data_IF_109316213630
#
_entry.id   IF_109316213630
#
_cell.length_a   1.000
_cell.length_b   1.000
_cell.length_c   1.000
_cell.angle_alpha   90.00
_cell.angle_beta   90.00
_cell.angle_gamma   90.00
#
_symmetry.space_group_name_H-M   'P 1'
#
loop_
_entity.id
_entity.type
_entity.pdbx_description
1 polymer ?
#
# COMPACT_ATOMS: atom_id res chain seq x y z
N UNK A 1 -9.93 6.04 -27.74
CA UNK A 1 -9.81 7.14 -26.60
C UNK A 1 -8.90 6.86 -26.11
N UNK A 2 -8.16 7.98 -25.64
CA UNK A 2 -6.73 8.06 -24.12
C UNK A 2 -7.83 8.45 -22.94
N UNK A 3 -7.23 6.99 -22.51
CA UNK A 3 -7.99 7.43 -21.30
C UNK A 3 -7.23 8.64 -20.14
N UNK A 4 -7.74 9.84 -19.56
CA UNK A 4 -7.00 10.13 -19.06
C UNK A 4 -5.70 9.65 -17.49
N UNK A 5 -4.84 9.27 -17.37
CA UNK A 5 -3.58 9.16 -16.67
C UNK A 5 -3.89 9.77 -15.22
N UNK A 6 -4.69 8.93 -14.48
CA UNK A 6 -4.39 9.53 -12.87
C UNK A 6 -2.53 9.37 -12.38
N UNK A 7 -2.34 10.52 -11.85
CA UNK A 7 -1.17 11.20 -10.70
C UNK A 7 -1.73 11.25 -9.50
N UNK A 8 -0.16 10.88 -8.54
CA UNK A 8 -0.22 11.07 -7.65
C UNK A 8 1.12 11.80 -7.07
N UNK A 9 1.29 12.23 -5.86
CA UNK A 9 2.80 12.65 -5.78
C UNK A 9 3.63 11.45 -4.86
N UNK A 10 4.89 11.61 -4.64
CA UNK A 10 6.05 10.46 -3.70
C UNK A 10 5.64 10.68 -2.35
N UNK A 11 4.89 11.74 -1.66
CA UNK A 11 4.63 11.76 -0.43
C UNK A 11 3.02 11.47 0.04
N UNK A 12 2.61 11.63 -1.11
CA UNK A 12 1.11 10.89 -0.97
C UNK A 12 0.89 9.84 -0.49
N UNK A 13 0.21 9.67 1.14
CA UNK A 13 0.21 8.70 1.61
C UNK A 13 -0.91 7.42 0.99
N UNK A 14 -1.03 6.42 1.29
CA UNK A 14 -1.82 5.19 0.40
C UNK A 14 -2.92 5.20 0.34
N UNK A 15 -3.81 5.75 1.28
CA UNK A 15 -4.75 6.05 1.19
C UNK A 15 -5.47 7.51 0.25
N UNK A 16 -4.85 8.25 0.44
CA UNK A 16 -4.72 9.27 -0.81
C UNK A 16 -4.74 8.82 -2.42
N UNK A 17 -3.71 7.98 -2.44
CA UNK A 17 -3.77 7.10 -3.80
C UNK A 17 -5.01 6.37 -4.25
N UNK A 18 -5.40 5.44 -3.13
CA UNK A 18 -6.81 4.63 -3.00
C UNK A 18 -8.05 5.54 -3.17
N UNK A 19 -7.77 6.25 -2.39
CA UNK A 19 -8.98 7.69 -2.65
C UNK A 19 -9.40 8.20 -4.70
N UNK A 20 -7.84 8.67 -4.91
CA UNK A 20 -8.29 8.82 -6.41
C UNK A 20 -8.34 7.58 -7.35
N UNK A 21 -7.84 6.55 -7.06
CA UNK A 21 -8.26 5.07 -7.78
C UNK A 21 -9.68 5.08 -7.73
N UNK A 22 -10.43 5.04 -6.32
CA UNK A 22 -11.62 4.49 -5.86
C UNK A 22 -12.93 5.78 -7.07
N UNK A 23 -12.46 7.16 -7.08
CA UNK A 23 -12.88 8.13 -7.57
C UNK A 23 -13.17 8.19 -9.02
N UNK A 24 -11.80 7.49 -9.73
CA UNK A 24 -11.93 7.58 -11.14
C UNK A 24 -12.17 5.86 -11.66
N UNK A 25 -12.73 5.22 -10.41
CA UNK A 25 -12.60 3.71 -11.04
C UNK A 25 -11.38 3.48 -12.12
N UNK A 26 -11.00 3.37 -11.40
CA UNK A 26 -9.30 2.86 -11.70
C UNK A 26 -8.35 1.98 -11.10
N UNK A 27 -7.43 0.90 -11.46
CA UNK A 27 -7.04 -0.04 -10.95
C UNK A 27 -5.14 0.11 -10.54
N UNK A 28 -4.99 1.60 -10.98
CA UNK A 28 -3.58 1.43 -11.01
C UNK A 28 -3.58 3.72 -10.48
N UNK A 29 -2.26 4.28 -10.34
CA UNK A 29 -2.19 6.11 -10.51
C UNK A 29 -0.56 5.74 -10.90
N UNK A 30 0.22 6.49 -11.64
CA UNK A 30 1.19 6.86 -11.52
C UNK A 30 2.16 7.33 -10.36
N UNK A 31 2.94 7.53 -10.15
CA UNK A 31 3.74 7.92 -9.01
C UNK A 31 4.75 9.12 -9.67
N UNK A 32 4.43 10.65 -9.81
CA UNK A 32 4.88 11.87 -10.17
C UNK A 32 5.65 12.23 -9.50
N UNK A 33 7.36 12.88 -9.92
CA UNK A 33 7.78 14.11 -8.96
C UNK A 33 8.19 14.59 -10.10
N UNK A 34 7.15 16.43 -9.90
CA UNK A 34 7.04 16.95 -11.39
C UNK A 34 7.09 16.31 -12.48
N UNK A 35 7.82 16.42 -13.63
CA UNK A 35 7.91 15.40 -14.92
C UNK A 35 8.63 14.20 -14.85
N UNK A 36 9.11 13.83 -13.62
CA UNK A 36 9.74 12.09 -13.68
C UNK A 36 8.86 11.04 -12.58
N UNK A 37 8.30 10.62 -13.91
CA UNK A 37 7.96 8.93 -13.53
C UNK A 37 8.90 8.30 -12.63
N UNK A 38 8.58 8.22 -11.15
CA UNK A 38 8.87 7.16 -10.26
C UNK A 38 8.20 6.37 -10.16
N UNK A 39 6.98 5.43 -10.61
CA UNK A 39 6.33 4.55 -10.11
C UNK A 39 5.10 4.45 -10.85
N UNK A 40 4.62 2.95 -10.56
CA UNK A 40 3.32 2.81 -10.70
C UNK A 40 2.59 2.36 -9.52
N UNK A 41 1.82 2.55 -8.62
CA UNK A 41 0.74 2.10 -7.72
C UNK A 41 -0.66 1.71 -7.94
N UNK A 42 -0.68 0.41 -7.54
CA UNK A 42 -1.93 -0.88 -8.12
C UNK A 42 -2.54 -0.88 -7.13
N UNK A 43 -3.86 -1.67 -7.09
CA UNK A 43 -4.37 -2.48 -6.06
C UNK A 43 -3.92 -3.33 -5.28
N UNK A 44 -2.94 -3.95 -5.93
CA UNK A 44 -2.06 -5.18 -5.19
C UNK A 44 -1.29 -4.29 -4.32
N UNK A 45 -0.32 -3.53 -4.49
CA UNK A 45 0.56 -2.55 -3.80
C UNK A 45 -0.90 -2.31 -2.39
N UNK A 46 -1.75 -1.66 -2.76
CA UNK A 46 -2.96 -1.67 -1.88
C UNK A 46 -3.00 -3.05 -0.54
N UNK A 47 -3.41 -4.09 -1.36
CA UNK A 47 -3.55 -5.40 -0.43
C UNK A 47 -2.09 -5.61 0.08
N UNK A 48 -0.46 -5.43 -0.41
CA UNK A 48 0.48 -5.45 0.27
C UNK A 48 0.69 -4.61 1.20
N UNK A 49 0.51 -3.50 1.07
CA UNK A 49 0.94 -2.44 2.23
C UNK A 49 -0.46 -3.32 3.29
N UNK A 50 -1.72 -3.12 3.20
CA UNK A 50 -2.39 -3.34 4.35
C UNK A 50 -1.85 -5.16 4.80
N UNK A 51 -1.62 -5.64 4.09
CA UNK A 51 -0.72 -6.98 5.06
C UNK A 51 0.29 -6.88 5.99
N UNK A 52 1.04 -6.07 5.68
CA UNK A 52 2.32 -5.74 6.21
C UNK A 52 2.19 -4.70 7.44
N UNK A 53 0.81 -3.92 7.30
CA UNK A 53 0.29 -3.08 8.30
C UNK A 53 -0.23 -3.80 9.52
N UNK A 54 -0.87 -4.80 8.71
CA UNK A 54 -1.56 -6.05 10.29
C UNK A 54 -0.74 -7.00 10.79
N UNK A 55 0.09 -7.52 10.00
CA UNK A 55 1.52 -8.34 10.19
C UNK A 55 2.49 -7.66 11.38
N UNK A 56 2.78 -6.18 11.49
CA UNK A 56 3.44 -5.75 12.37
C UNK A 56 2.47 -5.73 13.69
N UNK A 57 1.40 -5.73 13.79
CA UNK A 57 0.75 -5.91 14.93
C UNK A 57 0.79 -7.84 15.97
N UNK A 58 1.22 -8.72 15.01
CA UNK A 58 1.36 -9.74 15.29
C UNK A 58 2.60 -10.40 15.87
N UNK A 59 3.46 -9.54 15.82
CA UNK A 59 5.15 -9.89 16.03
C UNK A 59 5.16 -10.38 17.55
N UNK A 60 3.93 -10.39 18.90
CA UNK A 60 4.02 -10.09 19.94
C UNK A 60 3.61 -11.84 20.71
N UNK A 61 4.56 -12.49 20.52
CA UNK A 61 4.55 -13.14 21.52
C UNK A 61 4.05 -14.86 21.63
N UNK A 62 5.28 -15.05 20.78
CA UNK A 62 5.18 -16.86 21.12
C UNK A 62 6.25 -17.14 21.79
N UNK A 63 5.94 -16.97 23.34
CA UNK A 63 6.64 -17.28 24.63
C UNK A 63 7.19 -18.94 24.50
N UNK A 64 8.14 -19.24 23.66
CA UNK A 64 8.54 -20.60 23.75
C UNK A 64 9.48 -20.82 24.89
N UNK A 65 8.77 -20.78 26.13
CA UNK A 65 9.49 -20.90 27.36
C UNK A 65 8.58 -21.14 28.36
N UNK A 66 9.19 -22.22 28.66
CA UNK A 66 8.80 -23.19 29.94
C UNK A 66 7.35 -23.33 30.07
N UNK A 67 7.42 -25.36 30.06
CA UNK A 67 6.88 -25.89 31.04
C UNK A 67 7.32 -27.16 30.88
N UNK A 68 8.66 -27.23 30.87
CA UNK A 68 9.29 -28.88 31.21
C UNK A 68 9.17 -28.42 32.91
N UNK A 69 8.87 -29.26 33.62
CA UNK A 69 8.68 -30.16 34.64
C UNK A 69 7.14 -29.26 35.29
N UNK A 70 6.21 -30.46 35.88
CA UNK A 70 6.51 -31.27 37.04
C UNK A 70 4.84 -32.60 36.83
#
# INVERSE_FOLDING_TARGET
>A
MAKRLQTVGPDDTVGEAVAVMAQNRIGSVLIMDGERLLGIFTERDTVRALSQAHDAGHRHGVDEGSRRLN
#
